data_IF_048409201186
#
_entry.id   IF_048409201186
#
_cell.length_a   1.000
_cell.length_b   1.000
_cell.length_c   1.000
_cell.angle_alpha   90.00
_cell.angle_beta   90.00
_cell.angle_gamma   90.00
#
_symmetry.space_group_name_H-M   'P 1'
#
loop_
_entity.id
_entity.type
_entity.pdbx_description
1 polymer ?
#
# COMPACT_ATOMS: atom_id res chain seq x y z
N UNK A 1 16.26 -3.20 12.43
CA UNK A 1 15.58 -3.78 11.60
C UNK A 1 14.56 -2.68 11.20
N UNK A 2 13.99 -2.29 10.22
CA UNK A 2 13.02 -1.71 10.09
C UNK A 2 11.95 -2.43 9.17
N UNK A 3 10.76 -2.27 10.26
CA UNK A 3 9.71 -3.61 9.91
C UNK A 3 9.10 -2.89 8.52
N UNK A 4 8.39 -3.53 7.71
CA UNK A 4 8.47 -3.64 6.44
C UNK A 4 6.43 -2.31 6.75
N UNK A 5 5.95 -2.94 7.49
CA UNK A 5 4.66 -1.28 7.77
C UNK A 5 5.10 -0.30 8.22
N UNK A 6 6.37 -0.45 9.13
CA UNK A 6 6.96 1.19 9.30
C UNK A 6 7.20 1.62 7.94
N UNK A 7 7.96 0.95 6.89
CA UNK A 7 8.65 1.53 6.02
C UNK A 7 7.30 2.05 5.07
N UNK A 8 6.04 1.32 5.37
CA UNK A 8 5.15 1.51 4.13
C UNK A 8 4.38 3.20 4.93
N UNK A 9 4.03 2.51 5.87
CA UNK A 9 4.10 4.35 6.38
C UNK A 9 4.61 5.31 6.46
N UNK A 10 5.85 5.38 6.41
CA UNK A 10 7.05 6.53 6.48
C UNK A 10 6.58 6.80 4.88
N UNK A 11 6.55 5.89 3.64
CA UNK A 11 6.27 6.38 2.45
C UNK A 11 5.06 6.54 2.10
N UNK A 12 3.96 6.56 2.70
CA UNK A 12 1.88 7.12 2.88
C UNK A 12 2.26 8.16 3.57
N UNK A 13 2.90 8.29 4.59
CA UNK A 13 3.61 9.84 5.14
C UNK A 13 3.82 10.93 4.69
N UNK A 14 5.51 10.48 3.57
CA UNK A 14 5.86 11.50 2.60
C UNK A 14 4.97 11.66 1.62
N UNK A 15 4.43 10.81 0.85
CA UNK A 15 3.33 11.09 0.02
C UNK A 15 2.30 11.93 0.34
N UNK A 16 1.66 11.92 1.43
CA UNK A 16 0.40 12.82 1.99
C UNK A 16 0.89 14.02 1.91
N UNK A 17 2.18 14.54 2.20
CA UNK A 17 3.03 16.13 1.92
C UNK A 17 3.02 16.26 1.14
N UNK A 18 3.65 15.49 0.06
CA UNK A 18 3.61 15.52 -1.37
C UNK A 18 2.24 16.09 -2.10
N UNK A 19 1.24 15.19 -1.76
CA UNK A 19 -0.47 15.54 -2.52
C UNK A 19 -0.31 16.97 -2.14
N UNK A 20 0.06 17.77 -1.17
CA UNK A 20 -0.61 19.38 -1.20
C UNK A 20 0.52 20.00 -1.39
N UNK A 21 2.26 19.85 -2.37
CA UNK A 21 3.01 20.74 -2.87
C UNK A 21 1.79 21.14 -3.97
N UNK A 22 2.30 22.57 -4.51
CA UNK A 22 1.34 22.77 -5.85
C UNK A 22 2.37 22.12 -6.70
N UNK A 23 3.41 21.96 -7.10
CA UNK A 23 3.48 21.27 -8.29
C UNK A 23 3.30 20.04 -8.35
N UNK A 24 2.71 19.09 -7.50
CA UNK A 24 2.30 17.90 -7.57
C UNK A 24 0.59 18.17 -7.23
N UNK A 25 -0.25 18.64 -7.07
CA UNK A 25 -1.03 19.48 -7.29
C UNK A 25 -2.01 20.26 -8.54
N UNK A 26 -0.71 20.88 -9.15
CA UNK A 26 -0.60 21.05 -10.57
C UNK A 26 -0.57 20.18 -11.67
N UNK A 27 0.51 19.12 -11.41
CA UNK A 27 0.35 17.49 -12.00
C UNK A 27 -0.96 16.89 -11.92
N UNK A 28 -1.29 16.75 -11.31
CA UNK A 28 -2.76 16.27 -10.65
C UNK A 28 -4.09 16.95 -11.70
N UNK A 29 -3.99 18.05 -11.03
CA UNK A 29 -5.04 18.94 -12.16
C UNK A 29 -4.92 19.03 -13.38
N UNK A 30 -3.73 18.88 -14.41
CA UNK A 30 -3.48 18.65 -15.49
C UNK A 30 -3.57 17.14 -15.68
N UNK A 31 -3.79 16.35 -15.89
CA UNK A 31 -4.23 14.72 -16.20
C UNK A 31 -5.31 14.67 -15.73
N UNK A 32 -5.96 15.13 -14.83
CA UNK A 32 -7.36 14.83 -14.40
C UNK A 32 -8.44 15.52 -14.79
N UNK A 33 -7.74 17.13 -15.34
CA UNK A 33 -8.54 18.23 -15.36
C UNK A 33 -9.30 18.71 -14.73
N UNK A 34 -8.85 18.26 -13.26
CA UNK A 34 -9.68 19.13 -12.29
C UNK A 34 -8.87 18.53 -10.33
N UNK A 35 -9.31 19.35 -9.46
CA UNK A 35 -8.97 18.86 -8.43
C UNK A 35 -9.13 17.45 -7.57
N UNK A 36 -8.06 16.94 -6.64
CA UNK A 36 -8.19 15.70 -6.17
C UNK A 36 -9.10 16.13 -4.97
N UNK A 37 -10.51 15.07 -5.29
CA UNK A 37 -11.05 15.38 -4.17
C UNK A 37 -10.82 14.83 -2.71
N UNK A 38 -11.51 15.17 -1.27
CA UNK A 38 -10.20 14.47 -0.07
C UNK A 38 -10.60 12.55 0.14
N UNK A 39 -11.69 12.15 -0.38
CA UNK A 39 -11.68 10.59 -0.19
C UNK A 39 -10.42 10.02 -1.24
N UNK A 40 -10.71 10.83 -2.73
CA UNK A 40 -9.31 9.76 -3.50
C UNK A 40 -8.27 10.67 -3.03
N UNK A 41 -7.32 11.63 -2.40
CA UNK A 41 -6.42 11.69 -1.91
C UNK A 41 -6.35 10.51 -0.98
N UNK A 42 -7.55 10.37 -0.01
CA UNK A 42 -7.57 9.10 1.14
C UNK A 42 -6.56 7.85 0.49
N UNK A 43 -7.39 7.71 -0.81
CA UNK A 43 -7.16 6.60 -1.66
C UNK A 43 -6.16 6.18 -1.75
N UNK A 44 -5.25 7.21 -2.63
CA UNK A 44 -3.96 7.66 -2.99
C UNK A 44 -2.99 7.12 -1.94
N UNK A 45 -2.96 7.66 -0.81
CA UNK A 45 -2.31 7.34 0.25
C UNK A 45 -2.01 5.99 0.82
N UNK A 46 -3.49 5.47 0.97
CA UNK A 46 -3.40 3.73 1.19
C UNK A 46 -2.64 2.98 0.06
N UNK A 47 -2.64 3.34 -0.96
CA UNK A 47 -2.29 2.87 -2.36
C UNK A 47 -0.67 2.93 -2.38
N UNK A 48 -0.15 4.04 -1.70
CA UNK A 48 1.01 4.20 -1.52
C UNK A 48 2.09 3.47 -0.62
N UNK A 49 1.41 3.35 0.95
CA UNK A 49 1.12 2.38 1.40
C UNK A 49 1.32 1.22 1.12
N UNK A 50 0.61 0.55 0.08
CA UNK A 50 0.34 -0.95 -0.14
C UNK A 50 1.59 -1.02 -1.41
N UNK A 51 2.04 0.03 -1.76
CA UNK A 51 3.41 -0.01 -2.96
C UNK A 51 4.12 -1.01 -2.83
N UNK A 52 4.34 -1.39 -1.77
CA UNK A 52 5.41 -2.94 -1.15
C UNK A 52 4.56 -4.26 -0.35
N UNK A 53 3.02 -4.22 -0.32
CA UNK A 53 2.87 -5.42 -0.45
C UNK A 53 3.43 -6.73 -0.76
N UNK A 54 3.82 -6.44 -1.70
CA UNK A 54 3.97 -7.84 -2.25
C UNK A 54 5.88 -8.40 -1.33
N UNK A 55 6.08 -7.39 -0.68
CA UNK A 55 7.37 -8.09 0.48
C UNK A 55 6.64 -9.11 1.09
N UNK A 56 5.43 -8.78 1.79
CA UNK A 56 5.01 -10.08 2.74
C UNK A 56 4.50 -11.10 2.05
N UNK A 57 4.83 -11.74 0.24
CA UNK A 57 4.73 -12.79 -0.36
C UNK A 57 6.02 -13.73 0.15
N UNK A 58 5.24 -15.51 0.93
CA UNK A 58 6.45 -15.70 1.42
C UNK A 58 7.84 -15.75 -0.30
N UNK A 59 7.28 -16.28 -1.18
CA UNK A 59 8.39 -16.36 -1.98
C UNK A 59 9.33 -15.33 -2.31
N UNK A 60 8.81 -13.87 -2.09
CA UNK A 60 9.80 -12.56 -1.72
C UNK A 60 10.64 -13.03 -0.44
N UNK A 61 10.06 -13.42 1.13
CA UNK A 61 10.45 -13.17 2.35
C UNK A 61 11.63 -14.34 1.80
N UNK A 62 11.51 -15.11 1.33
CA UNK A 62 12.55 -16.39 0.96
C UNK A 62 14.11 -16.08 1.01
N UNK A 63 14.09 -14.95 0.15
CA UNK A 63 15.23 -14.49 -0.55
C UNK A 63 16.26 -14.58 1.17
N UNK A 64 15.39 -14.41 2.29
CA UNK A 64 16.34 -14.18 3.58
C UNK A 64 16.43 -15.49 4.53
N UNK A 65 15.85 -16.57 4.15
CA UNK A 65 15.48 -17.65 4.48
C UNK A 65 17.31 -17.92 4.63
N UNK A 66 17.20 -18.91 6.15
CA UNK A 66 18.27 -20.10 5.77
C UNK A 66 17.50 -20.95 5.17
N UNK A 67 18.66 -21.70 4.37
CA UNK A 67 18.70 -23.06 3.38
C UNK A 67 17.48 -22.99 2.72
N UNK A 68 17.12 -22.31 1.79
CA UNK A 68 16.05 -21.86 1.01
C UNK A 68 16.29 -22.40 -0.38
N UNK A 69 17.47 -22.97 -1.28
CA UNK A 69 17.87 -23.27 -2.18
C UNK A 69 16.69 -23.78 -3.01
N UNK A 70 16.03 -24.30 -2.82
CA UNK A 70 14.90 -25.29 -3.29
C UNK A 70 13.43 -24.32 -3.66
N UNK A 71 13.43 -23.38 -2.93
CA UNK A 71 12.46 -22.25 -3.03
C UNK A 71 12.51 -21.20 -4.20
N UNK A 72 11.29 -21.46 -4.85
CA UNK A 72 11.20 -20.52 -6.11
C UNK A 72 11.10 -19.43 -5.98
N UNK A 73 12.01 -17.76 -5.74
CA UNK A 73 11.46 -16.84 -5.54
C UNK A 73 10.91 -16.32 -6.56
N UNK A 74 10.22 -14.53 -5.73
CA UNK A 74 9.73 -13.71 -6.86
C UNK A 74 10.22 -12.34 -6.47
N UNK A 75 9.99 -11.46 -7.12
CA UNK A 75 10.09 -9.89 -7.41
C UNK A 75 8.62 -9.20 -6.45
N UNK A 76 9.10 -8.54 -5.43
CA UNK A 76 7.36 -7.71 -4.56
C UNK A 76 6.53 -7.10 -5.94
N UNK A 77 6.95 -6.41 -6.71
CA UNK A 77 6.26 -6.02 -7.73
C UNK A 77 5.15 -7.38 -8.32
N UNK A 78 6.10 -8.29 -8.41
CA UNK A 78 5.37 -9.52 -9.19
C UNK A 78 4.20 -9.99 -7.79
N UNK A 79 4.82 -10.17 -7.00
CA UNK A 79 3.81 -10.87 -6.02
C UNK A 79 2.69 -9.68 -5.74
N UNK A 80 2.95 -8.26 -5.48
CA UNK A 80 2.19 -7.40 -5.14
C UNK A 80 1.16 -7.36 -6.30
N UNK A 81 1.36 -7.15 -7.63
CA UNK A 81 0.43 -7.08 -8.92
C UNK A 81 -0.04 -8.13 -9.17
N UNK A 82 0.06 -9.52 -8.32
CA UNK A 82 -0.87 -10.82 -8.38
C UNK A 82 -1.62 -10.84 -7.40
N UNK A 83 -1.37 -10.17 -6.37
CA UNK A 83 -2.44 -9.94 -5.49
C UNK A 83 -3.46 -8.80 -5.74
N UNK A 84 -3.02 -7.89 -5.95
CA UNK A 84 -3.90 -6.57 -6.82
C UNK A 84 -4.67 -7.20 -7.92
N UNK A 85 -4.85 -8.36 -8.55
CA UNK A 85 -5.31 -9.16 -9.91
C UNK A 85 -5.75 -9.93 -9.03
N UNK A 86 -5.81 -10.83 -8.43
CA UNK A 86 -6.58 -11.62 -7.68
C UNK A 86 -8.17 -11.32 -7.53
N UNK A 87 -9.33 -12.09 -8.26
CA UNK A 87 -10.37 -11.69 -8.08
C UNK A 87 -10.77 -12.04 -6.74
N UNK A 88 -11.41 -10.59 -6.27
CA UNK A 88 -12.19 -11.10 -5.16
C UNK A 88 -12.93 -12.35 -4.79
N UNK A 89 -12.36 -13.36 -4.41
CA UNK A 89 -12.95 -13.87 -3.47
C UNK A 89 -13.72 -14.00 -2.08
N UNK A 90 -14.96 -14.16 -1.53
CA UNK A 90 -15.21 -13.92 -0.32
C UNK A 90 -14.10 -14.15 0.75
N UNK A 91 -13.17 -15.22 0.34
CA UNK A 91 -11.55 -15.20 1.20
C UNK A 91 -10.56 -14.30 1.12
N UNK A 92 -10.55 -14.02 -0.19
CA UNK A 92 -9.26 -12.93 -0.07
C UNK A 92 -9.93 -11.20 0.60
N UNK A 93 -8.90 -10.80 1.84
CA UNK A 93 -8.45 -10.11 2.92
C UNK A 93 -10.10 -9.04 3.09
N UNK A 94 -11.18 -9.80 3.00
CA UNK A 94 -12.00 -9.44 3.24
C UNK A 94 -12.72 -9.10 4.91
N UNK A 95 -11.28 -9.90 5.80
CA UNK A 95 -11.31 -9.73 7.14
C UNK A 95 -10.75 -9.01 8.02
N UNK A 96 -9.81 -7.79 6.74
CA UNK A 96 -8.68 -6.79 7.54
C UNK A 96 -9.02 -5.31 7.11
N UNK A 97 -10.01 -5.24 6.48
CA UNK A 97 -10.65 -3.84 6.04
C UNK A 97 -10.72 -2.85 7.74
N UNK A 98 -10.97 -3.53 8.59
CA UNK A 98 -11.35 -3.00 10.04
C UNK A 98 -10.62 -2.27 10.48
N UNK A 99 -9.39 -3.38 10.52
CA UNK A 99 -8.07 -2.95 10.98
C UNK A 99 -7.71 -2.18 10.71
N UNK A 100 -7.33 -2.01 9.24
CA UNK A 100 -6.89 -0.64 8.52
C UNK A 100 -7.85 0.68 8.82
N UNK A 101 -9.07 0.68 9.29
CA UNK A 101 -9.49 1.38 9.64
C UNK A 101 -9.50 1.87 11.02
N UNK A 102 -9.39 0.96 11.72
CA UNK A 102 -8.56 0.96 13.12
C UNK A 102 -7.76 1.32 13.27
N UNK A 103 -6.30 1.26 12.69
CA UNK A 103 -5.00 2.16 12.23
C UNK A 103 -5.02 3.51 11.19
N UNK A 104 -6.16 3.68 10.92
CA UNK A 104 -6.37 5.37 10.10
C UNK A 104 -6.99 6.28 11.31
N UNK A 105 -7.59 5.85 12.87
CA UNK A 105 -8.21 6.20 13.33
C UNK A 105 -9.40 7.24 13.20
N UNK A 106 -10.66 5.87 13.95
CA UNK A 106 -11.79 6.80 13.79
C UNK A 106 -11.60 7.88 14.61
N UNK A 107 -11.83 9.25 15.08
CA UNK A 107 -12.01 9.75 15.95
C UNK A 107 -13.30 9.88 16.41
N UNK A 108 -13.63 9.40 17.19
CA UNK A 108 -14.28 9.84 18.20
C UNK A 108 -15.69 10.29 17.89
N UNK A 109 -17.15 9.02 17.88
CA UNK A 109 -18.39 9.26 18.69
C UNK A 109 -18.28 8.45 19.95
N UNK A 110 -18.47 8.96 20.76
CA UNK A 110 -19.36 9.21 21.93
C UNK A 110 -18.53 10.43 23.07
#
# INVERSE_FOLDING_TARGET
MHHLAHHCADVAAVFRVLLQRRHTQRAIRSALGRDLSQPEQGALVVMAFLHDIGKFAPAFQAKGWPNCDNVKTCGHLEAGQHWLRMPHSGASLGGQMAALAEMCGTEGQD
#
